data_IF_535165023084
#
_entry.id   IF_535165023084
#
_cell.length_a   1.000
_cell.length_b   1.000
_cell.length_c   1.000
_cell.angle_alpha   90.00
_cell.angle_beta   90.00
_cell.angle_gamma   90.00
#
_symmetry.space_group_name_H-M   'P 1'
#
loop_
_entity.id
_entity.type
_entity.pdbx_description
1 polymer ?
#
# COMPACT_ATOMS: atom_id res chain seq x y z
N UNK A 1 -2.07 -2.20 31.11
CA UNK A 1 -2.18 -3.49 32.42
C UNK A 1 -1.54 -4.29 32.70
N UNK A 2 -1.04 -5.30 31.55
CA UNK A 2 -0.39 -6.18 31.07
C UNK A 2 1.17 -5.93 31.64
N UNK A 3 1.74 -4.98 30.69
CA UNK A 3 3.10 -4.36 31.02
C UNK A 3 3.19 -3.67 32.64
N UNK A 4 2.62 -3.02 33.32
CA UNK A 4 2.41 -2.97 34.63
C UNK A 4 2.37 -4.02 35.38
N UNK A 5 1.60 -4.95 35.27
CA UNK A 5 2.23 -6.61 36.14
C UNK A 5 3.21 -7.01 35.87
N UNK A 6 3.91 -6.91 34.95
CA UNK A 6 5.26 -7.06 34.61
C UNK A 6 6.47 -6.82 35.10
N UNK A 7 6.17 -5.02 35.59
CA UNK A 7 6.87 -4.47 36.08
C UNK A 7 7.78 -3.48 35.11
N UNK A 8 7.05 -3.69 33.99
CA UNK A 8 7.73 -3.23 32.47
C UNK A 8 7.46 -1.51 32.12
N UNK A 9 8.46 -0.78 32.15
CA UNK A 9 8.17 0.91 31.46
C UNK A 9 7.55 0.84 30.58
N UNK A 10 6.32 1.70 30.07
CA UNK A 10 6.09 1.87 29.09
C UNK A 10 5.48 2.62 28.61
N UNK A 11 6.53 3.63 27.64
CA UNK A 11 6.36 4.89 26.92
C UNK A 11 5.45 4.93 25.67
N UNK A 12 4.24 6.27 25.92
CA UNK A 12 3.22 6.25 25.16
C UNK A 12 3.54 7.48 24.15
N UNK A 13 3.84 7.12 23.07
CA UNK A 13 3.92 8.22 21.86
C UNK A 13 2.94 8.96 21.08
N UNK A 14 3.07 10.05 21.09
CA UNK A 14 1.61 11.37 20.37
C UNK A 14 2.12 11.28 19.01
N UNK A 15 1.57 10.58 17.58
CA UNK A 15 1.86 10.67 16.56
C UNK A 15 2.08 12.21 16.19
N UNK A 16 0.69 13.79 16.47
CA UNK A 16 0.78 14.74 16.56
C UNK A 16 1.98 15.73 16.84
N UNK A 17 2.93 14.94 17.65
CA UNK A 17 4.52 15.69 17.83
C UNK A 17 5.03 15.61 16.57
N UNK A 18 4.62 14.87 15.46
CA UNK A 18 5.52 15.22 14.82
C UNK A 18 4.57 16.32 13.54
N UNK A 19 5.67 17.27 13.49
CA UNK A 19 4.67 18.74 11.94
C UNK A 19 4.84 17.25 10.74
N UNK A 20 3.62 18.39 10.12
CA UNK A 20 3.28 18.24 8.60
C UNK A 20 4.60 18.33 8.08
N UNK A 21 5.29 19.68 7.76
CA UNK A 21 5.67 20.04 7.64
C UNK A 21 7.82 18.91 7.45
N UNK A 22 7.76 17.93 8.49
CA UNK A 22 8.93 17.22 8.90
C UNK A 22 8.30 16.35 8.08
N UNK A 23 7.16 15.81 7.94
CA UNK A 23 6.68 14.62 7.19
C UNK A 23 6.83 14.45 5.77
N UNK A 24 6.54 15.96 5.36
CA UNK A 24 6.47 16.47 3.71
C UNK A 24 8.00 16.59 2.84
N UNK A 25 9.10 16.24 3.96
CA UNK A 25 10.35 15.98 3.71
C UNK A 25 10.85 14.88 3.09
N UNK A 26 10.26 13.75 3.90
CA UNK A 26 10.34 12.14 3.02
C UNK A 26 10.44 12.04 1.53
N UNK A 27 11.35 11.46 1.26
CA UNK A 27 11.27 11.19 -0.38
C UNK A 27 9.87 10.11 -0.77
N UNK A 28 9.14 9.41 0.23
CA UNK A 28 8.79 8.46 0.20
C UNK A 28 7.20 8.37 1.51
N UNK A 29 6.64 8.19 1.14
CA UNK A 29 5.16 8.46 2.25
C UNK A 29 5.22 7.43 3.45
N UNK A 30 5.50 8.51 4.75
CA UNK A 30 5.72 7.58 6.21
C UNK A 30 4.56 8.30 6.86
N UNK A 31 4.31 7.47 7.83
CA UNK A 31 3.42 7.04 9.10
C UNK A 31 4.02 8.53 10.13
N UNK A 32 3.25 9.55 10.68
CA UNK A 32 3.80 10.13 11.46
C UNK A 32 3.92 8.94 13.15
N UNK A 33 3.01 8.35 13.60
CA UNK A 33 2.80 7.27 14.62
C UNK A 33 4.66 6.90 14.09
N UNK A 34 4.81 6.35 13.20
CA UNK A 34 6.44 5.09 13.18
C UNK A 34 7.58 6.16 13.39
N UNK A 35 7.39 7.59 12.71
CA UNK A 35 8.56 8.45 13.33
C UNK A 35 8.29 9.11 14.89
N UNK A 36 7.27 9.43 15.47
CA UNK A 36 7.19 9.60 16.93
C UNK A 36 7.87 8.40 17.62
N UNK A 37 7.44 6.82 17.31
CA UNK A 37 8.20 6.11 18.04
C UNK A 37 9.50 5.66 17.90
N UNK A 38 10.17 5.61 16.58
CA UNK A 38 11.30 5.99 16.22
C UNK A 38 12.31 7.08 16.90
N UNK A 39 11.35 8.36 17.19
CA UNK A 39 12.52 9.17 17.53
C UNK A 39 12.10 9.11 19.29
N UNK A 40 11.24 8.01 19.94
CA UNK A 40 11.00 8.02 21.21
C UNK A 40 12.23 7.35 21.50
N UNK A 41 12.31 6.24 20.63
CA UNK A 41 13.79 4.95 20.92
C UNK A 41 15.14 5.85 20.99
N UNK A 42 15.09 6.49 19.95
CA UNK A 42 16.23 7.63 19.72
C UNK A 42 16.61 8.36 20.77
N UNK A 43 15.93 8.63 21.68
CA UNK A 43 15.78 9.64 22.76
C UNK A 43 16.24 8.49 24.23
N UNK A 44 15.41 7.21 24.39
CA UNK A 44 15.89 6.24 25.38
C UNK A 44 17.24 5.52 24.90
N UNK A 45 17.95 5.82 24.00
CA UNK A 45 19.27 5.49 23.54
C UNK A 45 20.05 6.34 23.77
N UNK A 46 19.47 7.46 23.93
CA UNK A 46 20.53 8.57 23.86
C UNK A 46 21.26 9.87 22.97
N UNK A 47 20.76 9.51 21.82
CA UNK A 47 20.37 10.08 20.59
C UNK A 47 19.37 11.08 20.62
N UNK A 48 20.29 12.21 20.25
CA UNK A 48 19.52 13.71 20.44
C UNK A 48 18.28 13.51 19.69
N UNK A 49 17.19 14.55 19.59
CA UNK A 49 16.26 14.72 18.87
C UNK A 49 16.50 14.95 17.16
N UNK A 50 17.50 16.24 17.08
CA UNK A 50 17.42 16.87 15.95
C UNK A 50 18.35 15.19 14.90
N UNK A 51 19.45 14.73 15.90
CA UNK A 51 20.13 13.91 14.80
C UNK A 51 19.16 12.99 14.40
N UNK A 52 17.98 12.12 15.38
CA UNK A 52 17.39 11.49 14.77
C UNK A 52 16.44 11.74 13.51
N UNK A 53 15.91 12.90 13.82
CA UNK A 53 15.08 13.31 12.83
C UNK A 53 16.16 13.55 11.70
N UNK A 54 17.35 13.93 11.65
CA UNK A 54 17.91 14.08 10.19
C UNK A 54 18.47 13.09 9.80
N UNK A 55 18.95 11.69 10.70
CA UNK A 55 19.25 10.19 10.38
C UNK A 55 17.52 9.86 9.80
N UNK A 56 16.78 10.12 10.07
CA UNK A 56 15.55 9.44 9.61
C UNK A 56 15.28 9.67 8.32
N UNK A 57 15.21 11.27 7.63
CA UNK A 57 15.42 11.57 6.62
C UNK A 57 16.29 10.87 5.23
N UNK A 58 17.32 10.40 5.80
CA UNK A 58 18.30 9.78 5.14
C UNK A 58 18.06 8.25 5.28
N UNK A 59 17.17 7.57 5.45
CA UNK A 59 16.65 6.19 5.18
C UNK A 59 16.66 6.17 4.04
N UNK A 60 17.27 4.89 3.59
CA UNK A 60 16.61 4.04 2.28
C UNK A 60 15.51 3.38 2.70
N UNK A 61 13.75 3.80 1.89
CA UNK A 61 12.63 2.88 2.39
C UNK A 61 13.05 1.43 1.95
N UNK A 62 12.24 0.45 2.71
CA UNK A 62 12.56 -0.70 1.75
C UNK A 62 11.27 -1.12 1.00
N UNK A 63 12.19 -1.67 -0.04
CA UNK A 63 11.23 -1.86 -1.20
C UNK A 63 9.87 -2.40 -1.40
N UNK A 64 9.12 -2.02 -0.21
CA UNK A 64 7.97 -1.88 -0.05
C UNK A 64 7.42 -0.55 0.47
N UNK A 65 7.85 0.10 0.84
CA UNK A 65 7.64 1.31 0.83
C UNK A 65 6.51 1.98 0.23
N UNK A 66 6.14 2.32 0.57
CA UNK A 66 4.94 3.78 -0.34
C UNK A 66 5.63 4.45 -0.88
N UNK A 67 5.53 4.67 -2.00
CA UNK A 67 6.23 5.66 -2.84
C UNK A 67 5.06 5.60 -4.50
N UNK A 68 5.18 6.77 -4.74
CA UNK A 68 3.73 6.85 -6.03
C UNK A 68 5.10 7.20 -6.81
N UNK A 69 5.36 6.14 -8.36
CA UNK A 69 5.49 6.87 -9.34
C UNK A 69 4.73 7.16 -10.90
N UNK A 70 5.42 8.26 -11.49
CA UNK A 70 4.68 8.60 -12.86
C UNK A 70 4.67 7.82 -13.82
N UNK A 71 4.34 6.57 -14.36
CA UNK A 71 4.61 6.15 -15.18
C UNK A 71 4.21 6.09 -16.66
N UNK A 72 4.47 6.90 -17.69
CA UNK A 72 4.36 6.51 -18.88
C UNK A 72 4.60 5.56 -20.00
N UNK A 73 2.96 4.78 -20.55
CA UNK A 73 3.21 3.62 -21.00
C UNK A 73 2.63 4.63 -22.38
N UNK A 74 3.85 4.32 -23.65
CA UNK A 74 3.16 5.02 -25.22
C UNK A 74 2.48 6.26 -24.79
N UNK A 75 2.59 7.37 -24.03
CA UNK A 75 1.97 8.31 -23.92
C UNK A 75 0.51 8.92 -22.98
N UNK A 76 0.57 7.67 -22.23
CA UNK A 76 -0.52 7.69 -21.03
C UNK A 76 0.12 7.86 -19.71
N UNK A 77 -0.13 8.62 -19.31
CA UNK A 77 0.38 8.64 -17.50
C UNK A 77 -0.36 8.31 -16.35
N UNK A 78 0.26 6.79 -15.84
CA UNK A 78 -0.42 6.52 -14.95
C UNK A 78 0.34 6.81 -13.53
N UNK A 79 -0.45 6.97 -12.02
CA UNK A 79 0.19 7.18 -10.77
C UNK A 79 0.09 5.70 -10.24
N UNK A 80 1.33 5.41 -10.24
CA UNK A 80 1.62 3.61 -9.37
C UNK A 80 2.17 4.38 -7.95
N UNK A 81 0.77 3.76 -7.31
CA UNK A 81 1.22 3.62 -6.14
C UNK A 81 1.82 2.43 -5.32
N UNK A 82 3.21 2.15 -5.11
CA UNK A 82 3.01 0.95 -4.36
C UNK A 82 2.55 0.80 -3.10
N UNK A 83 2.18 0.01 -2.25
CA UNK A 83 1.34 -0.59 -1.55
C UNK A 83 1.27 -2.10 -1.07
N UNK A 84 2.69 -2.47 -1.64
CA UNK A 84 2.83 -4.00 -1.20
C UNK A 84 3.42 -4.57 0.35
N UNK A 85 4.15 -3.38 0.67
CA UNK A 85 3.58 -3.58 2.49
C UNK A 85 2.57 -3.43 3.39
N UNK A 86 1.81 -2.98 3.01
CA UNK A 86 0.54 -3.12 3.77
C UNK A 86 0.11 -4.11 3.63
N UNK A 87 0.04 -5.43 4.50
CA UNK A 87 0.08 -7.08 4.30
C UNK A 87 -1.60 -7.00 5.01
N UNK A 88 -2.42 -5.71 5.33
CA UNK A 88 -3.86 -6.24 5.87
C UNK A 88 -4.69 -5.10 5.48
N UNK A 89 -5.92 -5.54 5.99
CA UNK A 89 -7.00 -4.71 5.20
C UNK A 89 -7.28 -3.17 5.99
N UNK A 90 -6.63 -2.85 7.28
CA UNK A 90 -6.97 -1.98 7.75
C UNK A 90 -5.95 -1.04 7.33
N UNK A 91 -4.64 -1.49 7.01
CA UNK A 91 -3.41 -0.29 6.73
C UNK A 91 -3.42 -0.44 5.50
N UNK A 92 -4.38 -1.34 4.57
CA UNK A 92 -4.60 -1.01 2.81
C UNK A 92 -5.93 0.09 2.98
N UNK A 93 -6.74 -0.28 3.77
CA UNK A 93 -7.19 0.77 3.45
C UNK A 93 -7.21 2.54 4.29
N UNK A 94 -6.21 2.23 5.12
CA UNK A 94 -5.68 3.74 5.37
C UNK A 94 -4.94 4.20 4.29
N UNK A 95 -4.10 3.78 3.68
CA UNK A 95 -3.30 4.24 2.77
C UNK A 95 -4.42 4.80 1.27
N UNK A 96 -5.33 3.56 1.12
CA UNK A 96 -6.57 4.03 0.11
C UNK A 96 -6.52 5.63 0.85
N UNK A 97 -7.63 5.80 1.88
CA UNK A 97 -7.99 7.03 2.13
C UNK A 97 -7.17 8.49 2.41
N UNK A 98 -5.84 7.76 2.48
CA UNK A 98 -4.63 9.20 2.37
C UNK A 98 -4.63 9.32 1.44
N UNK A 99 -4.41 8.72 0.09
CA UNK A 99 -4.71 9.31 -1.43
C UNK A 99 -5.78 9.63 -1.83
N UNK A 100 -6.89 9.71 -1.55
CA UNK A 100 -8.15 9.60 -1.60
C UNK A 100 -8.24 11.47 -2.86
N UNK A 101 -7.54 12.17 -1.94
CA UNK A 101 -7.21 13.70 -2.37
C UNK A 101 -6.89 13.50 -3.86
N UNK A 102 -6.11 12.54 -4.36
CA UNK A 102 -4.84 12.92 -5.41
C UNK A 102 -5.67 11.54 -6.14
N UNK A 103 -6.92 11.31 -6.27
CA UNK A 103 -7.70 10.36 -7.00
C UNK A 103 -8.87 11.17 -7.92
N UNK A 104 -9.01 12.43 -7.04
CA UNK A 104 -10.48 13.13 -7.71
C UNK A 104 -10.41 12.98 -9.51
N UNK A 105 -9.45 13.42 -10.05
CA UNK A 105 -9.74 13.51 -11.56
C UNK A 105 -8.62 12.06 -12.42
N UNK A 106 -8.59 10.84 -12.05
CA UNK A 106 -8.23 10.04 -12.18
C UNK A 106 -9.81 9.26 -11.80
N UNK A 107 -9.37 8.14 -13.09
CA UNK A 107 -9.92 6.56 -12.71
C UNK A 107 -9.14 6.29 -11.51
N UNK A 108 -10.30 5.26 -11.50
CA UNK A 108 -9.09 4.61 -9.45
C UNK A 108 -8.81 2.81 -10.15
N UNK A 109 -7.59 2.41 -9.59
CA UNK A 109 -7.54 0.66 -9.99
C UNK A 109 -6.62 0.70 -9.17
N UNK A 110 -7.01 -0.85 -8.57
CA UNK A 110 -6.20 -1.82 -7.44
C UNK A 110 -5.84 -2.81 -8.03
N UNK A 111 -4.31 -2.92 -8.14
CA UNK A 111 -3.93 -4.22 -8.60
C UNK A 111 -3.35 -4.97 -7.09
N UNK A 112 -4.04 -6.26 -6.94
CA UNK A 112 -3.90 -7.23 -6.52
C UNK A 112 -3.31 -8.25 -6.76
N UNK A 113 -1.65 -8.65 -6.14
CA UNK A 113 -0.91 -9.49 -6.40
C UNK A 113 -0.90 -10.61 -5.75
N UNK A 114 -1.27 -11.94 -6.04
CA UNK A 114 -1.76 -12.71 -5.27
C UNK A 114 -0.69 -14.08 -4.64
N UNK A 115 -0.61 -14.65 -3.89
CA UNK A 115 0.26 -16.10 -3.85
C UNK A 115 -0.69 -17.32 -2.98
N UNK A 116 -0.54 -18.38 -3.74
CA UNK A 116 -1.35 -19.53 -3.61
C UNK A 116 -1.17 -20.40 -1.62
N UNK A 117 0.26 -20.06 -1.44
CA UNK A 117 0.37 -20.05 -0.15
C UNK A 117 -0.32 -19.07 1.00
N UNK A 118 -0.65 -18.22 0.56
CA UNK A 118 -1.78 -16.79 1.43
C UNK A 118 -3.04 -16.34 1.21
N UNK A 119 -3.92 -17.45 0.91
CA UNK A 119 -5.29 -17.69 0.72
C UNK A 119 -5.84 -16.93 1.41
N UNK A 120 -5.94 -17.20 2.80
CA UNK A 120 -6.48 -16.25 3.93
C UNK A 120 -6.43 -14.66 3.51
N UNK A 121 -4.96 -14.02 3.25
CA UNK A 121 -4.89 -12.45 3.12
C UNK A 121 -5.37 -11.77 2.15
N UNK A 122 -5.22 -13.31 1.06
CA UNK A 122 -5.75 -12.96 -0.34
C UNK A 122 -7.53 -12.86 -0.25
N UNK A 123 -8.19 -13.61 0.39
CA UNK A 123 -9.65 -13.08 0.75
C UNK A 123 -9.89 -11.85 1.19
N UNK A 124 -9.25 -11.82 2.60
CA UNK A 124 -9.52 -10.55 3.01
C UNK A 124 -9.06 -9.24 2.36
N UNK A 125 -8.08 -9.30 1.43
CA UNK A 125 -7.73 -7.84 0.73
C UNK A 125 -9.02 -8.12 -0.53
N UNK A 126 -8.83 -9.13 -1.06
CA UNK A 126 -10.62 -9.19 -1.93
C UNK A 126 -11.85 -8.47 -1.38
N UNK A 127 -12.29 -9.67 0.02
CA UNK A 127 -13.08 -8.69 0.43
C UNK A 127 -13.34 -6.81 0.78
N UNK A 128 -11.86 -6.83 0.98
CA UNK A 128 -12.08 -4.97 1.24
C UNK A 128 -12.14 -4.25 -0.29
N UNK A 129 -11.48 -4.89 -1.17
CA UNK A 129 -11.89 -3.96 -2.49
C UNK A 129 -13.39 -3.83 -2.82
N UNK A 130 -13.87 -5.53 -2.91
CA UNK A 130 -15.01 -5.05 -3.19
C UNK A 130 -15.76 -4.68 -2.81
N UNK A 131 -16.43 -4.58 -0.95
CA UNK A 131 -17.21 -3.88 -0.43
C UNK A 131 -16.88 -2.60 0.02
N UNK A 132 -15.62 -2.52 0.30
CA UNK A 132 -15.21 -0.82 0.98
C UNK A 132 -14.72 -0.07 0.05
N UNK A 133 -13.61 -0.36 -0.66
CA UNK A 133 -12.63 0.41 -1.68
C UNK A 133 -13.21 0.87 -3.12
N UNK A 134 -14.27 -0.34 -3.88
CA UNK A 134 -15.11 -0.24 -4.74
C UNK A 134 -14.20 0.55 -5.99
N UNK A 135 -12.72 0.21 -6.40
CA UNK A 135 -12.55 0.75 -7.81
C UNK A 135 -12.75 0.85 -8.67
N UNK A 136 -12.62 1.35 -9.82
CA UNK A 136 -13.52 1.47 -11.42
C UNK A 136 -12.77 0.45 -12.32
N UNK A 137 -11.07 0.22 -11.68
CA UNK A 137 -10.87 -1.47 -11.97
C UNK A 137 -10.27 -2.02 -11.25
N UNK A 138 -10.18 -3.34 -11.16
CA UNK A 138 -9.37 -4.22 -10.25
C UNK A 138 -8.92 -5.38 -10.92
N UNK A 139 -7.70 -5.32 -10.94
CA UNK A 139 -6.41 -6.26 -11.57
C UNK A 139 -6.19 -7.21 -10.50
N UNK A 140 -6.21 -8.35 -10.90
CA UNK A 140 -5.84 -9.61 -10.05
C UNK A 140 -4.78 -10.40 -10.60
N UNK A 141 -3.70 -10.63 -10.08
CA UNK A 141 -2.99 -11.53 -10.39
C UNK A 141 -2.87 -12.80 -10.04
N UNK A 142 -2.70 -14.21 -10.53
CA UNK A 142 -2.76 -15.50 -9.66
C UNK A 142 -3.98 -16.69 -9.79
N UNK A 143 -3.80 -17.67 -9.69
CA UNK A 143 -4.51 -18.58 -9.92
C UNK A 143 -5.45 -19.21 -9.01
N UNK A 144 -4.96 -18.89 -7.71
CA UNK A 144 -5.74 -19.68 -6.45
C UNK A 144 -6.79 -18.51 -5.88
N UNK A 145 -7.72 -18.11 -7.16
CA UNK A 145 -8.88 -17.44 -6.31
C UNK A 145 -10.03 -17.70 -5.60
N UNK A 146 -10.46 -16.87 -5.17
CA UNK A 146 -11.39 -17.77 -3.80
C UNK A 146 -13.11 -17.64 -4.96
N UNK A 147 -13.61 -19.32 -4.71
CA UNK A 147 -14.65 -19.58 -5.71
C UNK A 147 -15.72 -18.43 -5.44
N UNK A 148 -15.75 -17.57 -4.40
CA UNK A 148 -16.85 -16.68 -3.82
C UNK A 148 -16.55 -15.43 -4.96
N UNK A 149 -15.33 -15.05 -5.33
CA UNK A 149 -15.14 -14.34 -6.04
C UNK A 149 -15.89 -13.69 -7.28
N UNK A 150 -16.44 -14.49 -8.00
CA UNK A 150 -17.48 -14.22 -9.04
C UNK A 150 -18.94 -13.74 -8.58
N UNK A 151 -19.17 -14.08 -7.30
CA UNK A 151 -20.51 -13.74 -6.59
C UNK A 151 -19.96 -12.15 -5.95
N UNK A 152 -19.16 -11.75 -5.72
CA UNK A 152 -18.21 -10.25 -5.16
C UNK A 152 -18.07 -9.86 -6.27
N UNK A 153 -17.76 -9.64 -7.21
CA UNK A 153 -17.61 -9.20 -9.18
C UNK A 153 -19.09 -8.96 -9.03
N UNK A 154 -19.74 -9.66 -9.66
CA UNK A 154 -21.54 -9.81 -9.92
C UNK A 154 -22.13 -8.83 -9.51
N UNK A 155 -21.39 -8.50 -8.40
CA UNK A 155 -22.68 -7.58 -7.24
C UNK A 155 -22.31 -6.30 -7.39
N UNK A 156 -21.27 -6.02 -8.79
CA UNK A 156 -20.64 -4.64 -8.67
C UNK A 156 -20.53 -3.98 -9.92
N UNK A 157 -21.89 -3.82 -10.33
CA UNK A 157 -22.20 -3.92 -11.99
C UNK A 157 -21.29 -2.53 -12.62
N UNK A 158 -20.54 -1.83 -11.98
CA UNK A 158 -19.52 -0.74 -12.18
C UNK A 158 -18.28 -0.89 -12.18
N UNK A 159 -17.73 -1.87 -10.69
CA UNK A 159 -16.22 -2.25 -10.87
C UNK A 159 -16.08 -3.11 -12.42
N UNK A 160 -15.05 -2.76 -13.09
CA UNK A 160 -14.01 -3.93 -14.12
C UNK A 160 -12.95 -4.29 -13.40
N UNK A 161 -12.85 -5.65 -13.98
CA UNK A 161 -12.30 -6.77 -13.28
C UNK A 161 -11.38 -7.31 -14.35
N UNK A 162 -10.23 -7.33 -14.16
CA UNK A 162 -9.37 -8.18 -14.88
C UNK A 162 -8.52 -8.78 -14.38
N UNK A 163 -8.27 -10.17 -14.74
CA UNK A 163 -8.25 -11.74 -14.31
C UNK A 163 -6.62 -11.66 -15.09
N UNK A 164 -5.17 -11.96 -14.39
CA UNK A 164 -3.64 -12.44 -15.39
C UNK A 164 -3.72 -13.97 -14.33
N UNK A 165 -3.14 -14.80 -15.33
CA UNK A 165 -2.91 -15.82 -14.61
C UNK A 165 -1.16 -15.53 -13.59
N UNK A 166 -1.27 -16.40 -12.72
CA UNK A 166 0.17 -16.70 -11.94
C UNK A 166 0.93 -16.72 -12.83
N UNK A 167 1.33 -17.24 -13.78
CA UNK A 167 2.32 -17.56 -15.10
C UNK A 167 2.63 -15.69 -15.63
N UNK A 168 1.61 -15.03 -15.94
CA UNK A 168 1.73 -13.73 -16.37
C UNK A 168 3.01 -12.93 -15.80
N UNK A 169 3.68 -12.68 -16.81
CA UNK A 169 4.95 -11.43 -17.27
C UNK A 169 4.65 -10.50 -17.08
N UNK A 170 5.38 -9.51 -16.38
CA UNK A 170 5.54 -7.88 -16.08
C UNK A 170 5.40 -7.26 -17.45
N UNK A 171 5.78 -7.67 -18.75
CA UNK A 171 5.47 -7.18 -19.88
C UNK A 171 4.22 -7.38 -20.30
N UNK A 172 3.54 -8.19 -19.90
CA UNK A 172 1.66 -8.98 -20.30
C UNK A 172 0.98 -7.57 -19.34
N UNK A 173 0.91 -7.54 -18.19
CA UNK A 173 0.64 -6.29 -17.31
C UNK A 173 0.87 -4.93 -17.96
N UNK A 174 2.10 -4.64 -18.04
CA UNK A 174 2.64 -3.24 -18.70
C UNK A 174 1.75 -3.20 -20.18
N UNK A 175 1.67 -4.33 -20.89
CA UNK A 175 1.28 -4.08 -22.46
C UNK A 175 -0.38 -3.63 -22.34
N UNK A 176 -0.83 -4.22 -20.96
CA UNK A 176 -2.35 -4.09 -20.98
C UNK A 176 -2.58 -2.32 -20.20
N UNK A 177 -1.86 -2.08 -19.13
CA UNK A 177 -1.73 -0.49 -18.79
C UNK A 177 -1.45 0.50 -19.52
N UNK A 178 -0.71 0.08 -20.94
CA UNK A 178 -0.07 0.87 -21.92
C UNK A 178 -1.82 0.86 -23.37
N UNK A 179 -2.78 0.03 -22.76
CA UNK A 179 -3.73 -0.33 -23.61
C UNK A 179 -4.93 0.32 -23.45
N UNK A 180 -4.86 1.26 -21.86
CA UNK A 180 -6.09 1.69 -21.07
C UNK A 180 -6.10 3.35 -20.92
N UNK A 181 -7.05 3.92 -20.21
CA UNK A 181 -7.15 5.33 -20.31
C UNK A 181 -6.37 5.42 -18.48
N UNK A 182 -5.75 6.59 -18.42
CA UNK A 182 -5.11 6.94 -17.11
C UNK A 182 -5.31 6.50 -15.93
N UNK A 183 -4.64 5.98 -15.02
CA UNK A 183 -5.31 5.54 -13.93
C UNK A 183 -4.41 5.63 -12.68
N UNK A 184 -5.13 6.09 -11.42
CA UNK A 184 -4.49 5.77 -10.16
C UNK A 184 -4.15 4.46 -9.62
N UNK A 185 -3.57 3.79 -10.05
CA UNK A 185 -3.39 2.31 -9.42
C UNK A 185 -2.96 2.46 -8.62
N UNK A 186 -2.93 1.24 -7.38
CA UNK A 186 -2.76 1.26 -6.00
C UNK A 186 -2.62 -0.17 -5.92
N UNK A 187 -0.71 -0.67 -5.68
CA UNK A 187 -0.58 -2.08 -5.96
C UNK A 187 -0.37 -2.81 -4.41
N UNK A 188 -1.18 -3.74 -4.18
CA UNK A 188 -1.36 -4.16 -2.86
C UNK A 188 -0.99 -5.54 -2.95
N UNK A 189 -1.22 -6.41 -2.00
CA UNK A 189 -0.80 -8.00 -1.65
C UNK A 189 0.29 -8.42 -1.67
N UNK A 190 1.44 -9.18 -2.46
CA UNK A 190 2.45 -9.38 -2.44
C UNK A 190 3.39 -9.05 -3.32
N UNK A 191 4.47 -8.57 -2.38
CA UNK A 191 5.95 -7.79 -3.61
C UNK A 191 6.44 -8.86 -3.72
N UNK A 192 6.79 -10.25 -3.06
CA UNK A 192 7.94 -11.39 -3.60
C UNK A 192 7.77 -11.74 -4.15
N UNK A 193 8.93 -11.79 -5.28
CA UNK A 193 9.54 -12.50 -6.02
C UNK A 193 8.78 -11.87 -7.48
N UNK A 194 7.87 -11.77 -8.18
CA UNK A 194 7.38 -11.36 -9.18
C UNK A 194 7.21 -9.28 -8.98
N UNK A 195 6.13 -9.00 -7.73
CA UNK A 195 6.35 -7.85 -7.93
C UNK A 195 7.76 -7.23 -7.59
N UNK A 196 8.57 -7.78 -7.35
CA UNK A 196 9.78 -6.97 -7.24
C UNK A 196 10.43 -6.36 -8.70
N UNK A 197 9.92 -7.35 -9.60
CA UNK A 197 10.73 -6.86 -11.16
C UNK A 197 9.80 -5.39 -11.68
#
# INVERSE_FOLDING_TARGET
RVAKSRNSNVDVVDANTISEDYMDKFPFLEHAENVALALQVCKDVGVSEDLALSGMLKTNPDPGALVIWNLDFKGTLHHFVNAFAANDPKSTLQIWNMLEHRMVDNSTCIFLNTRSDRRYRTNQLMNLVCNEIQPDLFIIRGDDLPKELHELIDKHERMEVKLFPEKASPSQLFEYFASIESQFIMGIGNIVGWGEN
#
